data_IF_185761169647
#
_entry.id   IF_185761169647
#
_cell.length_a   1.000
_cell.length_b   1.000
_cell.length_c   1.000
_cell.angle_alpha   90.00
_cell.angle_beta   90.00
_cell.angle_gamma   90.00
#
_symmetry.space_group_name_H-M   'P 1'
#
loop_
_entity.id
_entity.type
_entity.pdbx_description
1 polymer ?
#
# COMPACT_ATOMS: atom_id res chain seq x y z
N UNK A 1 27.59 93.31 -29.24
CA UNK A 1 26.74 92.08 -29.61
C UNK A 1 26.84 91.05 -29.14
N UNK A 2 26.39 90.52 -27.51
CA UNK A 2 27.36 89.66 -27.31
C UNK A 2 26.10 88.18 -27.11
N UNK A 3 26.53 87.37 -27.61
CA UNK A 3 26.23 86.04 -27.56
C UNK A 3 26.86 84.94 -26.90
N UNK A 4 26.15 85.07 -25.62
CA UNK A 4 26.34 83.85 -24.51
C UNK A 4 26.55 82.22 -24.78
N UNK A 5 27.40 81.41 -25.21
CA UNK A 5 27.37 80.28 -24.85
C UNK A 5 27.23 79.34 -23.67
N UNK A 6 25.66 78.68 -23.78
CA UNK A 6 25.69 77.55 -23.12
C UNK A 6 26.56 76.27 -23.02
N UNK A 7 27.24 75.95 -22.45
CA UNK A 7 27.59 74.38 -21.84
C UNK A 7 26.88 73.65 -21.37
N UNK A 8 26.12 72.95 -22.04
CA UNK A 8 25.67 71.46 -21.30
C UNK A 8 25.83 70.56 -20.53
N UNK A 9 26.52 70.09 -19.74
CA UNK A 9 27.54 69.43 -19.16
C UNK A 9 26.17 67.83 -18.90
N UNK A 10 26.48 66.80 -19.85
CA UNK A 10 25.76 65.77 -19.11
C UNK A 10 26.61 64.67 -18.33
N UNK A 11 25.65 64.67 -17.47
CA UNK A 11 26.07 63.61 -16.18
C UNK A 11 25.64 62.20 -16.85
N UNK A 12 26.36 61.10 -17.48
CA UNK A 12 25.61 59.72 -17.67
C UNK A 12 26.10 59.08 -16.41
N UNK A 13 25.11 58.63 -15.66
CA UNK A 13 24.65 57.71 -14.52
C UNK A 13 24.61 56.80 -15.37
N UNK A 14 25.33 55.56 -15.53
CA UNK A 14 25.36 54.46 -15.25
C UNK A 14 24.86 53.56 -14.44
N UNK A 15 23.54 53.20 -14.58
CA UNK A 15 23.18 51.74 -13.42
C UNK A 15 23.30 50.40 -13.60
N UNK A 16 24.08 49.96 -12.33
CA UNK A 16 24.36 48.74 -12.80
C UNK A 16 22.69 47.80 -11.95
N UNK A 17 22.25 47.22 -13.27
CA UNK A 17 21.27 46.31 -13.28
C UNK A 17 22.18 45.07 -13.00
N UNK A 18 22.01 44.58 -11.34
CA UNK A 18 22.02 43.44 -10.96
C UNK A 18 20.78 42.92 -11.35
N UNK A 19 21.15 41.72 -12.41
CA UNK A 19 20.32 40.65 -12.98
C UNK A 19 20.61 39.62 -11.52
N UNK A 20 19.80 39.35 -10.87
CA UNK A 20 19.66 38.29 -9.72
C UNK A 20 18.93 36.92 -11.19
N UNK A 21 20.38 36.37 -11.02
CA UNK A 21 20.18 34.92 -11.56
C UNK A 21 19.10 34.04 -10.37
N UNK A 22 18.14 33.94 -10.93
CA UNK A 22 17.26 33.28 -9.78
C UNK A 22 17.60 31.34 -10.49
N UNK A 23 18.15 30.75 -9.49
CA UNK A 23 18.23 29.24 -10.28
C UNK A 23 17.07 28.83 -10.12
N UNK A 24 16.45 28.53 -11.64
CA UNK A 24 15.71 27.81 -11.84
C UNK A 24 15.63 26.37 -11.23
N UNK A 25 15.35 25.29 -10.24
CA UNK A 25 15.40 24.32 -9.86
C UNK A 25 15.09 23.62 -11.68
N UNK A 26 16.22 23.27 -11.70
CA UNK A 26 16.38 22.06 -13.00
C UNK A 26 14.91 21.27 -12.52
N UNK A 27 13.72 21.26 -13.59
CA UNK A 27 13.02 20.30 -13.13
C UNK A 27 14.00 19.10 -14.08
N UNK A 28 14.23 17.80 -13.10
CA UNK A 28 14.43 16.75 -13.12
C UNK A 28 13.59 16.29 -14.41
N UNK A 29 13.90 15.76 -15.49
CA UNK A 29 12.71 14.92 -16.37
C UNK A 29 12.37 13.69 -15.53
N UNK A 30 11.06 13.83 -15.28
CA UNK A 30 10.23 12.66 -14.61
C UNK A 30 10.64 11.42 -15.61
N UNK A 31 10.99 10.05 -14.78
CA UNK A 31 11.28 9.19 -15.90
C UNK A 31 10.66 7.90 -15.42
N UNK A 32 9.94 7.03 -16.93
CA UNK A 32 9.08 6.13 -16.30
C UNK A 32 9.73 4.72 -16.69
N UNK A 33 9.81 3.58 -15.92
CA UNK A 33 10.52 2.70 -16.84
C UNK A 33 9.87 1.60 -16.44
N UNK A 34 9.06 0.18 -17.00
CA UNK A 34 8.97 -0.60 -16.75
C UNK A 34 10.15 -1.64 -16.70
N UNK A 35 10.29 -1.78 -15.28
CA UNK A 35 11.27 -3.05 -15.01
C UNK A 35 11.00 -4.81 -15.17
N UNK A 36 9.73 -5.02 -15.67
CA UNK A 36 8.90 -6.48 -15.48
C UNK A 36 8.02 -6.47 -16.48
N UNK A 37 7.83 -7.33 -17.16
CA UNK A 37 6.37 -7.50 -17.96
C UNK A 37 6.07 -8.80 -17.14
N UNK A 38 4.94 -9.39 -16.30
CA UNK A 38 4.50 -10.45 -16.32
C UNK A 38 4.05 -11.70 -17.58
N UNK A 39 4.26 -12.67 -18.01
CA UNK A 39 3.48 -13.25 -18.54
C UNK A 39 2.63 -14.22 -18.32
N UNK A 40 2.04 -14.31 -17.13
CA UNK A 40 0.52 -14.77 -16.71
C UNK A 40 1.23 -16.55 -16.68
N UNK A 41 2.72 -16.62 -16.72
CA UNK A 41 3.64 -18.56 -16.48
C UNK A 41 3.86 -18.28 -15.22
N UNK A 42 5.56 -19.00 -15.30
CA UNK A 42 6.24 -19.30 -14.36
C UNK A 42 6.61 -17.70 -13.24
N UNK A 43 6.20 -17.10 -14.00
CA UNK A 43 6.49 -15.89 -12.95
C UNK A 43 5.43 -15.54 -12.83
N UNK A 44 4.42 -15.70 -12.79
CA UNK A 44 3.13 -14.85 -12.14
C UNK A 44 2.38 -13.93 -13.37
N UNK A 45 1.24 -13.62 -12.31
CA UNK A 45 0.58 -12.59 -13.15
C UNK A 45 -0.48 -11.70 -12.60
N UNK A 46 -1.09 -10.84 -13.24
CA UNK A 46 -2.08 -9.39 -12.34
C UNK A 46 -1.34 -9.67 -10.77
N UNK A 47 0.00 -8.52 -10.62
CA UNK A 47 0.10 -8.18 -9.91
C UNK A 47 -0.61 -7.16 -8.80
N UNK A 48 -1.62 -7.46 -7.76
CA UNK A 48 -2.37 -6.46 -6.86
C UNK A 48 -1.59 -6.14 -5.64
N UNK A 49 -0.42 -6.36 -5.46
CA UNK A 49 0.23 -5.46 -4.29
C UNK A 49 1.20 -4.84 -4.38
N UNK A 50 1.58 -4.24 -3.42
CA UNK A 50 2.76 -3.32 -3.60
C UNK A 50 4.11 -4.18 -3.28
N UNK A 51 5.20 -3.07 -3.68
CA UNK A 51 6.38 -4.15 -3.39
C UNK A 51 7.14 -4.17 -2.14
N UNK A 52 8.02 -5.34 -1.65
CA UNK A 52 8.73 -5.50 0.14
C UNK A 52 10.04 -4.99 -0.70
N UNK A 53 11.02 -4.23 -0.04
CA UNK A 53 12.48 -3.71 -0.29
C UNK A 53 13.16 -3.95 1.09
N UNK A 54 14.46 -5.37 0.21
CA UNK A 54 15.24 -5.83 1.33
C UNK A 54 16.48 -4.54 1.64
N UNK A 55 17.50 -5.15 1.99
CA UNK A 55 18.35 -4.19 2.53
C UNK A 55 19.36 -4.21 1.10
N UNK A 56 19.36 -4.96 -0.02
CA UNK A 56 20.17 -5.13 -0.77
C UNK A 56 19.43 -4.71 -2.24
N UNK A 57 18.11 -3.96 -2.18
CA UNK A 57 17.22 -2.65 -2.97
C UNK A 57 17.06 -4.29 -3.71
N UNK A 58 16.99 -5.64 -3.24
CA UNK A 58 15.32 -6.65 -4.09
C UNK A 58 14.48 -6.16 -3.84
N UNK A 59 13.51 -6.47 -5.08
CA UNK A 59 12.05 -6.18 -4.47
C UNK A 59 11.37 -7.90 -4.61
N UNK A 60 10.42 -8.05 -3.45
CA UNK A 60 9.35 -8.90 -3.16
C UNK A 60 7.94 -8.53 -3.16
N UNK A 61 7.20 -9.48 -4.09
CA UNK A 61 5.70 -8.94 -4.33
C UNK A 61 5.02 -10.58 -4.74
N UNK A 62 3.82 -10.14 -4.99
CA UNK A 62 2.93 -11.29 -5.07
C UNK A 62 1.89 -10.77 -6.13
N UNK A 63 1.51 -11.98 -6.93
CA UNK A 63 0.74 -12.16 -8.27
C UNK A 63 -0.33 -13.17 -7.97
N UNK A 64 -1.89 -12.48 -8.23
CA UNK A 64 -2.88 -13.45 -7.96
C UNK A 64 -2.99 -14.08 -8.56
N UNK A 65 -2.51 -14.64 -10.18
CA UNK A 65 -2.00 -15.73 -11.43
C UNK A 65 -1.17 -15.82 -11.27
N UNK A 66 -0.94 -16.93 -12.24
CA UNK A 66 0.47 -17.68 -12.72
C UNK A 66 0.34 -18.92 -13.35
N UNK A 67 1.72 -19.47 -12.86
CA UNK A 67 1.65 -20.74 -13.85
C UNK A 67 0.54 -22.17 -13.74
N UNK A 68 -0.57 -22.24 -12.72
CA UNK A 68 -1.48 -22.87 -12.45
C UNK A 68 -2.33 -21.98 -12.08
N UNK A 69 -2.45 -20.60 -11.94
CA UNK A 69 -3.84 -20.29 -11.78
C UNK A 69 -3.75 -19.53 -10.35
N UNK A 70 -3.30 -20.00 -9.98
CA UNK A 70 -3.20 -19.88 -7.70
C UNK A 70 -2.25 -19.04 -7.27
N UNK A 71 -1.21 -18.16 -8.06
CA UNK A 71 -0.53 -17.10 -8.05
C UNK A 71 0.96 -17.42 -7.18
N UNK A 72 1.50 -16.38 -7.06
CA UNK A 72 3.28 -16.72 -6.95
C UNK A 72 3.66 -15.51 -5.82
N UNK A 73 5.12 -16.06 -4.84
CA UNK A 73 5.70 -14.82 -4.53
C UNK A 73 6.90 -14.71 -5.38
N UNK A 74 7.28 -13.94 -5.87
CA UNK A 74 8.33 -13.60 -6.77
C UNK A 74 9.22 -12.70 -5.86
N UNK A 75 10.76 -12.31 -6.10
CA UNK A 75 11.71 -11.64 -5.91
C UNK A 75 12.55 -11.44 -7.14
N UNK A 76 12.40 -9.78 -7.34
CA UNK A 76 12.91 -8.89 -8.68
C UNK A 76 14.54 -8.27 -8.09
N UNK A 77 15.34 -8.64 -8.92
CA UNK A 77 16.92 -8.34 -8.57
C UNK A 77 17.63 -7.86 -9.59
N UNK A 78 18.28 -7.02 -9.34
CA UNK A 78 18.80 -6.27 -10.32
C UNK A 78 20.16 -7.11 -10.93
N UNK A 79 20.38 -7.35 -12.36
CA UNK A 79 21.29 -8.52 -12.50
C UNK A 79 22.24 -7.72 -13.75
N UNK A 80 23.40 -7.43 -13.38
CA UNK A 80 24.25 -6.50 -14.66
C UNK A 80 23.93 -5.01 -14.88
N UNK A 81 22.63 -4.92 -16.15
CA UNK A 81 22.28 -3.21 -16.07
C UNK A 81 20.67 -3.73 -16.16
N UNK A 82 20.19 -4.91 -16.29
CA UNK A 82 18.69 -5.50 -15.85
C UNK A 82 18.47 -5.88 -15.07
N UNK A 83 16.73 -5.98 -14.90
CA UNK A 83 16.35 -6.60 -13.95
C UNK A 83 15.53 -7.94 -14.30
N UNK A 84 15.87 -8.74 -13.06
CA UNK A 84 15.68 -10.00 -13.27
C UNK A 84 14.47 -10.57 -12.69
N UNK A 85 13.07 -10.98 -12.38
CA UNK A 85 12.11 -11.72 -11.61
C UNK A 85 12.38 -13.25 -11.47
N UNK A 86 12.25 -13.74 -9.90
CA UNK A 86 12.43 -15.02 -10.14
C UNK A 86 11.00 -15.67 -9.22
N UNK A 87 10.49 -16.89 -9.12
CA UNK A 87 9.60 -16.63 -8.74
C UNK A 87 10.19 -17.74 -7.57
N UNK A 88 9.68 -17.32 -6.57
CA UNK A 88 10.23 -17.86 -4.95
C UNK A 88 9.24 -19.14 -4.42
N UNK A 89 7.84 -18.98 -5.04
CA UNK A 89 7.05 -20.15 -4.45
C UNK A 89 5.86 -19.73 -5.49
N UNK A 90 5.09 -20.95 -5.62
CA UNK A 90 3.89 -20.70 -7.16
C UNK A 90 2.81 -21.93 -5.90
N UNK A 91 2.13 -21.24 -5.69
CA UNK A 91 0.77 -21.55 -4.77
C UNK A 91 0.58 -22.99 -5.88
N UNK A 92 0.08 -23.78 -5.38
CA UNK A 92 -0.41 -25.09 -6.12
C UNK A 92 -2.45 -25.44 -5.46
N UNK A 93 -2.84 -23.94 -5.45
CA UNK A 93 -3.99 -23.79 -4.87
C UNK A 93 -4.44 -25.25 -3.56
N UNK A 94 -5.78 -25.39 -3.26
CA UNK A 94 -5.74 -26.40 -2.02
C UNK A 94 -5.44 -25.70 -0.48
N UNK A 95 -4.06 -26.61 0.29
CA UNK A 95 -4.22 -26.79 1.57
C UNK A 95 -2.65 -25.42 1.63
N UNK A 96 -2.11 -25.06 0.53
CA UNK A 96 -1.36 -24.03 0.53
C UNK A 96 -2.22 -22.99 0.17
N UNK A 97 -2.88 -22.49 -0.11
CA UNK A 97 -3.78 -21.64 -0.30
C UNK A 97 -3.43 -20.95 -1.49
N UNK A 98 -4.02 -20.14 -2.11
CA UNK A 98 -4.27 -19.47 -3.32
C UNK A 98 -5.02 -17.86 -3.22
N UNK A 99 -4.67 -17.11 -4.74
CA UNK A 99 -5.16 -15.81 -4.55
C UNK A 99 -4.24 -14.97 -3.81
N UNK A 100 -2.67 -14.73 -3.70
CA UNK A 100 -1.95 -14.03 -2.13
C UNK A 100 -2.05 -12.23 -3.08
N UNK A 101 -3.09 -11.72 -2.64
CA UNK A 101 -3.83 -10.36 -2.82
C UNK A 101 -2.72 -9.33 -2.15
N UNK A 102 -2.57 -9.75 -1.19
CA UNK A 102 -1.79 -8.99 0.23
C UNK A 102 -0.30 -9.17 -0.26
N UNK A 103 0.54 -7.82 0.32
CA UNK A 103 2.30 -7.95 0.33
C UNK A 103 2.49 -8.85 1.05
N UNK A 104 3.54 -9.72 0.56
CA UNK A 104 4.44 -10.51 1.63
C UNK A 104 5.17 -9.30 2.15
N UNK A 105 5.61 -9.28 3.46
CA UNK A 105 6.41 -8.57 4.25
C UNK A 105 7.58 -8.95 5.20
N UNK A 106 8.20 -8.88 5.55
CA UNK A 106 9.58 -9.43 5.89
C UNK A 106 9.35 -9.35 7.75
N UNK A 107 9.11 -10.59 8.22
CA UNK A 107 8.69 -10.86 9.61
C UNK A 107 10.37 -10.51 10.59
N UNK A 108 10.68 -10.27 12.08
CA UNK A 108 11.64 -10.22 12.50
C UNK A 108 12.95 -11.39 12.60
N UNK A 109 11.97 -12.61 12.02
CA UNK A 109 13.32 -13.27 12.07
C UNK A 109 13.98 -13.42 10.51
N UNK A 110 13.94 -12.51 9.31
CA UNK A 110 14.05 -11.84 7.98
C UNK A 110 13.60 -13.28 7.39
N UNK A 111 12.19 -13.94 7.62
CA UNK A 111 11.67 -14.78 6.58
C UNK A 111 10.45 -13.62 5.84
N UNK A 112 9.39 -13.95 4.59
CA UNK A 112 8.54 -13.77 4.43
C UNK A 112 7.29 -14.45 4.77
N UNK A 113 6.37 -13.20 5.10
CA UNK A 113 4.96 -13.57 5.52
C UNK A 113 4.24 -12.90 4.42
N UNK A 114 2.92 -13.35 4.52
CA UNK A 114 1.49 -12.79 3.97
C UNK A 114 0.42 -13.73 3.88
N UNK A 115 -0.45 -13.73 3.20
CA UNK A 115 -1.61 -14.35 3.27
C UNK A 115 -2.29 -14.78 1.61
N UNK A 116 -3.38 -15.79 1.72
CA UNK A 116 -4.10 -16.07 0.67
C UNK A 116 -5.17 -15.56 0.49
N UNK A 117 -5.55 -14.99 -0.12
CA UNK A 117 -7.17 -14.59 -0.30
C UNK A 117 -7.88 -15.78 -0.02
N UNK A 118 -7.88 -16.99 -0.71
CA UNK A 118 -8.57 -18.38 -1.06
C UNK A 118 -7.77 -19.12 -0.37
N UNK A 119 -8.27 -20.16 -0.90
CA UNK A 119 -7.25 -21.70 -0.21
C UNK A 119 -7.37 -22.08 1.00
N UNK A 120 -6.52 -23.41 1.41
CA UNK A 120 -6.59 -23.65 3.09
C UNK A 120 -7.59 -24.73 2.62
N UNK A 121 -8.16 -25.47 3.85
CA UNK A 121 -8.74 -26.79 4.06
C UNK A 121 -9.87 -26.37 3.36
N UNK A 122 -10.64 -25.53 3.47
CA UNK A 122 -12.14 -25.34 3.82
C UNK A 122 -12.04 -24.05 2.29
N UNK A 123 -11.03 -23.36 1.86
CA UNK A 123 -10.83 -22.19 0.92
C UNK A 123 -11.09 -20.99 1.44
N UNK A 124 -11.25 -20.78 2.83
CA UNK A 124 -11.26 -19.46 3.36
C UNK A 124 -9.69 -18.49 3.81
N UNK A 125 -8.46 -19.48 2.87
CA UNK A 125 -7.52 -18.45 3.23
C UNK A 125 -6.69 -19.04 4.08
N UNK A 126 -5.47 -18.67 4.30
CA UNK A 126 -4.15 -19.38 4.65
C UNK A 126 -3.05 -17.89 4.88
N UNK A 127 -2.64 -18.10 6.11
CA UNK A 127 -1.38 -16.91 6.83
C UNK A 127 -0.31 -18.18 6.75
N UNK A 128 0.90 -17.46 5.55
CA UNK A 128 1.91 -18.59 5.35
C UNK A 128 3.32 -17.95 5.31
N UNK A 129 4.30 -18.83 5.89
CA UNK A 129 5.69 -18.17 5.64
C UNK A 129 6.61 -18.53 4.48
N UNK A 130 7.19 -17.92 3.86
CA UNK A 130 8.38 -18.41 2.95
C UNK A 130 9.61 -18.07 3.39
N UNK A 131 10.50 -19.24 3.89
CA UNK A 131 12.22 -19.03 4.07
C UNK A 131 13.12 -19.61 2.89
N UNK A 132 14.53 -19.25 2.82
CA UNK A 132 14.92 -19.66 1.97
C UNK A 132 15.40 -20.66 2.23
N UNK A 133 15.97 -21.59 1.40
CA UNK A 133 16.74 -23.11 1.50
C UNK A 133 17.92 -23.19 2.12
N UNK A 134 17.70 -23.91 3.33
CA UNK A 134 18.93 -23.85 4.26
C UNK A 134 20.31 -24.11 3.28
N UNK A 135 20.44 -24.48 2.42
CA UNK A 135 21.47 -24.70 1.89
C UNK A 135 21.95 -24.16 0.75
N UNK A 136 23.04 -23.40 0.42
CA UNK A 136 23.26 -22.19 -0.70
C UNK A 136 22.62 -23.09 -1.97
N UNK A 137 21.77 -22.25 -2.77
CA UNK A 137 21.01 -23.02 -3.97
C UNK A 137 22.45 -22.72 -5.46
N UNK A 138 22.22 -23.91 -6.09
CA UNK A 138 23.45 -23.55 -6.86
C UNK A 138 22.45 -23.39 -8.32
N UNK A 139 21.20 -23.65 -8.50
CA UNK A 139 20.40 -23.52 -9.30
C UNK A 139 19.41 -21.82 -9.53
N UNK A 140 19.48 -21.75 -10.99
CA UNK A 140 18.31 -20.49 -11.28
C UNK A 140 17.28 -20.42 -10.76
N UNK A 141 16.35 -21.35 -10.07
CA UNK A 141 15.44 -21.09 -9.70
C UNK A 141 15.56 -22.32 -8.23
N UNK A 142 15.21 -21.30 -7.14
CA UNK A 142 15.93 -21.82 -5.63
C UNK A 142 14.39 -21.41 -5.18
N UNK A 143 13.17 -22.48 -5.38
CA UNK A 143 11.97 -22.50 -4.48
C UNK A 143 12.52 -22.36 -2.96
N UNK A 144 11.55 -21.34 -2.60
CA UNK A 144 11.70 -21.18 -0.87
C UNK A 144 10.55 -22.19 -0.61
N UNK A 145 10.97 -22.04 0.95
CA UNK A 145 9.94 -23.38 1.80
C UNK A 145 8.98 -22.62 2.22
N UNK A 146 7.61 -23.14 1.78
CA UNK A 146 6.41 -22.55 2.55
C UNK A 146 5.99 -23.43 3.65
N UNK A 147 5.58 -22.59 4.49
CA UNK A 147 4.71 -23.29 5.35
C UNK A 147 3.56 -22.27 5.96
N UNK A 148 2.64 -23.02 5.95
CA UNK A 148 1.22 -22.54 6.38
C UNK A 148 1.26 -22.46 7.66
N UNK A 149 0.58 -21.44 8.49
CA UNK A 149 1.06 -20.99 9.67
C UNK A 149 -0.64 -20.87 10.57
N UNK A 150 -1.74 -20.91 9.76
CA UNK A 150 -2.87 -20.97 9.61
C UNK A 150 -4.09 -21.22 8.64
N UNK A 151 -4.24 -21.74 8.81
CA UNK A 151 -5.61 -21.89 7.29
C UNK A 151 -6.98 -21.08 8.46
N UNK A 152 -7.65 -20.10 7.34
CA UNK A 152 -9.15 -19.97 8.05
C UNK A 152 -10.06 -20.75 7.56
N UNK A 153 -11.01 -20.75 8.68
CA UNK A 153 -12.20 -22.02 8.56
C UNK A 153 -13.13 -21.50 8.15
N UNK A 154 -13.56 -20.30 8.03
CA UNK A 154 -14.84 -19.38 7.38
C UNK A 154 -15.88 -19.20 8.70
N UNK A 155 -15.84 -19.42 9.73
CA UNK A 155 -16.78 -19.35 11.03
C UNK A 155 -16.21 -17.88 11.62
N UNK A 156 -16.05 -18.32 13.25
CA UNK A 156 -15.65 -16.96 13.95
C UNK A 156 -13.85 -16.99 13.53
N UNK A 157 -13.02 -17.37 13.27
CA UNK A 157 -11.91 -17.10 12.89
C UNK A 157 -11.96 -16.17 11.69
N UNK A 158 -13.01 -16.19 11.23
CA UNK A 158 -12.44 -15.32 9.72
C UNK A 158 -12.48 -16.23 8.55
N UNK A 159 -12.44 -15.04 7.27
CA UNK A 159 -12.43 -15.55 5.90
C UNK A 159 -12.03 -14.94 5.30
N UNK A 160 -11.01 -14.70 4.11
CA UNK A 160 -10.75 -13.97 3.01
C UNK A 160 -9.63 -12.80 3.31
N UNK A 161 -8.34 -13.41 4.21
CA UNK A 161 -7.64 -11.88 3.92
C UNK A 161 -7.22 -11.66 2.99
N UNK A 162 -7.67 -10.61 2.69
CA UNK A 162 -7.51 -9.92 1.46
C UNK A 162 -6.18 -8.95 1.12
N UNK A 163 -6.35 -7.47 1.07
CA UNK A 163 -5.37 -6.57 0.73
C UNK A 163 -4.43 -6.06 2.10
N UNK A 164 -4.57 -6.70 3.22
CA UNK A 164 -4.31 -6.04 4.28
C UNK A 164 -2.35 -6.91 4.60
N UNK A 165 -1.41 -5.96 4.84
CA UNK A 165 -0.39 -6.18 4.99
C UNK A 165 0.07 -6.76 6.70
N UNK A 166 0.61 -8.26 6.77
CA UNK A 166 0.57 -8.30 8.16
C UNK A 166 1.52 -7.51 9.16
N UNK A 167 0.94 -7.41 10.13
CA UNK A 167 2.07 -6.41 11.30
C UNK A 167 2.56 -7.92 11.85
N UNK A 168 3.77 -6.89 12.72
CA UNK A 168 4.44 -8.20 13.88
C UNK A 168 4.23 -7.14 15.77
N UNK A 169 4.10 -7.39 16.06
CA UNK A 169 4.31 -6.80 17.68
C UNK A 169 6.05 -7.34 17.86
N UNK A 170 6.51 -7.05 19.30
CA UNK A 170 7.55 -6.97 19.67
C UNK A 170 7.98 -8.43 20.21
N UNK A 171 7.35 -9.54 20.22
CA UNK A 171 7.06 -10.35 21.06
C UNK A 171 7.43 -11.68 19.21
N UNK A 172 6.99 -11.35 18.46
CA UNK A 172 6.94 -11.68 16.95
C UNK A 172 5.80 -12.21 16.67
N UNK A 173 4.49 -12.17 17.31
CA UNK A 173 3.29 -11.85 17.54
C UNK A 173 2.73 -11.63 15.98
N UNK A 174 2.20 -12.19 15.18
CA UNK A 174 1.43 -11.39 13.57
C UNK A 174 0.34 -11.04 13.78
N UNK A 175 -0.12 -10.30 13.34
CA UNK A 175 -1.41 -9.65 13.46
C UNK A 175 -2.28 -9.33 11.70
N UNK A 176 -3.41 -9.23 11.61
CA UNK A 176 -4.32 -9.14 10.17
C UNK A 176 -5.17 -8.56 10.36
N UNK A 177 -6.20 -8.74 9.12
CA UNK A 177 -7.64 -8.66 8.95
C UNK A 177 -7.69 -9.62 7.96
N UNK A 178 -9.67 -9.96 8.16
CA UNK A 178 -10.31 -10.69 7.56
C UNK A 178 -11.44 -9.93 6.64
N UNK A 179 -11.89 -10.17 5.86
CA UNK A 179 -12.76 -8.84 5.20
C UNK A 179 -14.05 -10.16 5.77
N UNK A 180 -14.16 -11.48 5.85
CA UNK A 180 -15.56 -12.29 5.74
C UNK A 180 -15.41 -13.11 7.63
N UNK A 181 -16.25 -13.73 7.85
CA UNK A 181 -16.58 -14.03 9.50
C UNK A 181 -16.37 -13.51 10.71
N UNK A 182 -15.91 -14.07 11.46
CA UNK A 182 -16.51 -13.23 12.78
C UNK A 182 -17.65 -13.32 13.32
N UNK A 183 -18.47 -12.63 14.02
CA UNK A 183 -19.60 -12.39 14.79
C UNK A 183 -20.70 -12.65 13.96
N UNK A 184 -21.64 -14.37 14.20
CA UNK A 184 -22.85 -14.68 13.42
C UNK A 184 -23.88 -13.50 13.06
N UNK A 185 -23.60 -12.74 13.79
CA UNK A 185 -24.79 -11.09 14.07
C UNK A 185 -24.73 -10.46 12.58
N UNK A 186 -23.66 -10.33 11.61
CA UNK A 186 -23.68 -9.87 10.29
C UNK A 186 -24.42 -10.00 9.33
N UNK A 187 -25.46 -11.28 9.42
CA UNK A 187 -26.70 -11.12 8.33
C UNK A 187 -25.42 -11.94 7.24
N UNK A 188 -24.51 -12.33 7.08
CA UNK A 188 -23.98 -12.73 6.02
C UNK A 188 -22.44 -12.90 6.22
N UNK A 189 -21.75 -13.00 5.30
CA UNK A 189 -20.33 -13.66 5.29
C UNK A 189 -19.09 -12.33 5.38
N UNK A 190 -19.88 -10.95 5.84
CA UNK A 190 -18.90 -9.61 5.71
C UNK A 190 -18.36 -8.52 6.83
N UNK A 191 -18.73 -9.21 8.04
CA UNK A 191 -18.50 -8.67 9.15
C UNK A 191 -16.69 -8.51 9.53
N UNK A 192 -16.05 -9.73 9.58
CA UNK A 192 -14.73 -9.61 9.07
C UNK A 192 -13.55 -9.51 10.77
N UNK A 193 -12.97 -10.00 11.04
CA UNK A 193 -12.26 -9.90 12.62
C UNK A 193 -10.40 -9.31 11.86
N UNK A 194 -10.52 -8.78 13.20
CA UNK A 194 -8.76 -8.36 13.24
C UNK A 194 -8.23 -9.91 13.99
N UNK A 195 -7.42 -10.46 13.61
CA UNK A 195 -6.78 -11.48 14.31
C UNK A 195 -5.12 -11.54 14.45
N UNK A 196 -4.29 -12.24 15.55
CA UNK A 196 -3.22 -12.40 16.49
C UNK A 196 -2.95 -13.52 16.25
N UNK A 197 -1.60 -14.27 15.47
CA UNK A 197 -1.39 -15.25 15.89
C UNK A 197 0.15 -15.64 16.75
N UNK A 198 -0.18 -15.99 17.43
CA UNK A 198 1.01 -16.54 18.47
C UNK A 198 1.49 -17.83 18.71
N UNK A 199 3.21 -17.83 18.53
CA UNK A 199 4.02 -18.38 18.43
C UNK A 199 3.89 -19.55 19.50
N UNK A 200 3.79 -20.96 19.21
CA UNK A 200 4.02 -21.82 20.60
C UNK A 200 4.87 -23.10 20.22
N UNK A 201 6.07 -23.07 20.67
CA UNK A 201 7.03 -23.94 19.93
C UNK A 201 6.84 -23.77 18.78
N UNK A 202 6.89 -24.86 17.64
CA UNK A 202 6.61 -24.85 16.38
C UNK A 202 5.01 -25.14 15.89
N UNK A 203 3.85 -24.63 16.48
CA UNK A 203 2.81 -24.37 16.51
C UNK A 203 2.54 -22.76 16.49
N UNK A 204 1.32 -22.27 15.66
CA UNK A 204 0.86 -21.43 15.78
C UNK A 204 -0.51 -21.21 16.19
N UNK A 205 -1.23 -20.63 17.49
CA UNK A 205 -2.54 -20.34 18.01
C UNK A 205 -2.79 -18.68 17.84
N UNK A 206 -4.29 -19.02 16.81
CA UNK A 206 -5.07 -17.50 16.87
C UNK A 206 -5.91 -17.23 18.10
N UNK A 207 -6.15 -16.23 17.93
CA UNK A 207 -7.30 -15.53 18.73
C UNK A 207 -7.12 -14.22 18.37
N UNK A 208 -8.55 -13.55 19.11
CA UNK A 208 -8.99 -12.35 18.24
C UNK A 208 -9.13 -11.28 18.80
N UNK A 209 -8.21 -10.50 18.77
CA UNK A 209 -8.45 -8.77 19.15
C UNK A 209 -9.78 -7.74 18.92
N UNK A 210 -9.96 -8.63 18.24
CA UNK A 210 -11.72 -7.86 17.43
C UNK A 210 -12.41 -8.63 16.36
N UNK A 211 -13.71 -8.52 16.30
CA UNK A 211 -14.85 -9.06 15.74
C UNK A 211 -15.51 -8.48 15.49
N UNK A 212 -15.78 -7.55 13.92
CA UNK A 212 -16.45 -6.42 13.30
C UNK A 212 -17.73 -6.76 13.68
N UNK A 213 -18.96 -6.32 13.88
CA UNK A 213 -20.61 -6.02 14.24
C UNK A 213 -21.24 -6.01 12.75
N UNK A 214 -20.61 -4.64 12.12
CA UNK A 214 -21.27 -4.38 11.08
C UNK A 214 -21.55 -3.29 11.22
N UNK A 215 -22.11 -3.30 12.46
CA UNK A 215 -22.86 -1.71 12.76
C UNK A 215 -21.60 -0.49 12.85
N UNK A 216 -21.99 0.20 13.98
CA UNK A 216 -21.21 1.98 14.07
C UNK A 216 -19.66 1.64 14.78
N UNK A 217 -19.04 0.44 14.09
CA UNK A 217 -17.73 -0.12 14.72
C UNK A 217 -17.20 -0.56 13.38
N UNK A 218 -17.99 -0.60 12.10
CA UNK A 218 -17.36 -1.02 11.15
C UNK A 218 -17.56 -2.44 10.63
N UNK A 219 -17.39 -2.50 9.47
CA UNK A 219 -17.25 -3.68 9.05
C UNK A 219 -15.89 -4.57 7.89
N UNK A 220 -15.76 -5.43 7.14
CA UNK A 220 -15.08 -5.84 6.08
C UNK A 220 -13.40 -5.13 6.32
N UNK A 221 -12.79 -5.34 7.37
CA UNK A 221 -11.61 -4.58 7.69
C UNK A 221 -10.78 -5.10 6.29
N UNK A 222 -10.75 -4.30 5.26
CA UNK A 222 -10.22 -5.55 3.91
C UNK A 222 -8.06 -4.61 4.21
N UNK A 223 -7.77 -3.86 4.70
CA UNK A 223 -6.90 -3.14 5.27
C UNK A 223 -6.08 -4.19 6.20
N UNK A 224 -4.82 -3.68 6.11
CA UNK A 224 -4.35 -4.85 7.59
C UNK A 224 -4.28 -3.43 8.35
N UNK A 225 -3.81 -3.67 10.07
CA UNK A 225 -3.21 -2.94 11.25
C UNK A 225 -1.73 -2.58 10.94
N UNK A 226 -2.19 -1.14 11.83
CA UNK A 226 -0.58 -0.76 11.98
C UNK A 226 -0.57 -0.30 13.46
N UNK A 227 0.54 -0.34 14.25
CA UNK A 227 0.94 -0.52 15.63
C UNK A 227 1.38 1.16 15.82
N UNK A 228 0.88 1.66 16.91
CA UNK A 228 1.76 3.34 17.35
C UNK A 228 2.77 2.74 18.32
N UNK A 229 3.19 3.45 19.09
CA UNK A 229 4.22 2.97 19.92
C UNK A 229 3.90 2.54 21.62
N UNK A 230 2.75 2.96 21.89
CA UNK A 230 1.52 2.42 23.10
C UNK A 230 0.77 0.95 22.54
N UNK A 231 1.28 0.30 21.32
CA UNK A 231 0.77 -0.85 21.17
C UNK A 231 -0.59 -1.00 20.80
N UNK A 232 -1.00 0.10 20.38
CA UNK A 232 -2.72 0.19 19.86
C UNK A 232 -2.44 -0.03 18.57
N UNK A 233 -3.61 -0.61 17.74
CA UNK A 233 -3.73 -0.70 16.69
C UNK A 233 -4.92 -0.11 16.25
N UNK A 234 -4.29 0.46 14.75
CA UNK A 234 -5.37 1.07 14.14
C UNK A 234 -5.21 0.48 12.74
N UNK A 235 -6.59 0.53 11.92
CA UNK A 235 -7.10 0.32 10.94
C UNK A 235 -8.32 0.63 10.16
N UNK A 236 -8.50 0.66 8.83
CA UNK A 236 -9.77 0.45 8.45
C UNK A 236 -11.17 -0.57 8.00
N UNK A 237 -12.34 -0.16 8.68
CA UNK A 237 -13.64 -0.82 7.94
C UNK A 237 -14.58 -0.59 6.55
N UNK A 238 -14.39 -1.18 5.74
CA UNK A 238 -15.03 -1.03 4.61
C UNK A 238 -16.37 -0.43 4.12
N UNK A 239 -17.37 -0.88 5.51
CA UNK A 239 -18.36 -0.84 5.51
C UNK A 239 -18.61 -0.18 7.10
N UNK A 240 -19.92 -0.04 7.01
CA UNK A 240 -20.39 0.42 8.64
C UNK A 240 -20.12 1.23 8.81
N UNK A 241 -20.43 1.98 10.37
CA UNK A 241 -20.05 3.45 10.72
C UNK A 241 -21.63 3.85 10.83
N UNK A 242 -21.94 5.44 11.38
CA UNK A 242 -23.35 5.62 11.14
C UNK A 242 -23.63 5.91 9.64
N UNK A 243 -22.81 5.87 8.66
CA UNK A 243 -23.48 6.42 7.45
C UNK A 243 -23.04 5.23 6.51
N UNK A 244 -22.95 4.21 6.96
CA UNK A 244 -22.47 3.04 6.12
C UNK A 244 -21.38 3.16 5.02
N UNK A 245 -20.46 4.12 5.45
CA UNK A 245 -19.40 4.28 4.20
C UNK A 245 -17.93 4.00 4.56
N UNK A 246 -18.00 3.12 5.87
CA UNK A 246 -16.75 2.66 6.40
C UNK A 246 -16.69 3.50 7.61
N UNK A 247 -15.08 3.17 8.32
CA UNK A 247 -14.66 3.68 9.53
C UNK A 247 -12.95 3.64 9.41
N UNK A 248 -12.87 4.76 9.91
CA UNK A 248 -11.43 4.50 10.77
C UNK A 248 -11.04 4.53 12.38
N UNK A 249 -10.61 2.91 12.45
CA UNK A 249 -11.00 2.45 14.38
C UNK A 249 -9.23 2.18 15.20
N UNK A 250 -9.83 2.62 15.98
CA UNK A 250 -8.30 2.24 16.91
C UNK A 250 -8.93 1.32 17.96
N UNK A 251 -7.52 -0.10 17.91
CA UNK A 251 -8.10 -0.93 19.26
C UNK A 251 -6.96 -0.76 20.00
N UNK A 252 -7.29 -0.72 21.48
CA UNK A 252 -6.40 0.00 22.51
C UNK A 252 -6.49 -1.49 23.49
N UNK A 253 -5.18 -2.24 23.72
CA UNK A 253 -5.36 -3.40 24.30
C UNK A 253 -5.85 -2.60 26.30
N UNK A 254 -6.64 -3.79 26.55
CA UNK A 254 -7.64 -3.54 28.29
C UNK A 254 -7.91 -4.57 28.69
N UNK A 255 -7.11 -4.83 29.74
CA UNK A 255 -7.79 -6.12 30.62
C UNK A 255 -7.67 -7.09 30.52
N UNK A 256 -6.86 -7.65 29.30
CA UNK A 256 -6.30 -9.00 29.07
C UNK A 256 -6.93 -9.08 27.29
N UNK A 257 -7.91 -7.83 27.09
CA UNK A 257 -8.60 -8.29 25.52
C UNK A 257 -8.47 -6.70 25.11
N UNK A 258 -9.26 -6.34 24.09
CA UNK A 258 -9.33 -5.25 23.29
C UNK A 258 -10.46 -4.40 23.39
N UNK A 259 -9.95 -3.15 23.77
CA UNK A 259 -11.39 -2.53 23.46
C UNK A 259 -11.29 -1.25 21.65
N UNK A 260 -12.19 -1.16 21.24
CA UNK A 260 -12.73 -0.69 19.91
C UNK A 260 -12.65 0.81 20.19
N UNK A 261 -12.32 1.70 19.32
CA UNK A 261 -12.99 3.30 19.21
C UNK A 261 -13.11 3.39 17.59
N UNK A 262 -14.23 3.62 17.21
CA UNK A 262 -14.19 4.19 15.87
C UNK A 262 -13.54 6.14 16.06
N UNK A 263 -12.55 6.15 15.46
CA UNK A 263 -12.09 7.65 15.12
C UNK A 263 -12.80 8.90 14.44
N UNK A 264 -13.75 8.09 13.14
CA UNK A 264 -14.09 8.51 12.11
C UNK A 264 -15.06 7.95 11.33
N UNK A 265 -16.07 8.30 10.88
CA UNK A 265 -17.01 7.52 10.21
C UNK A 265 -16.60 8.10 8.53
N UNK A 266 -16.71 7.65 7.79
CA UNK A 266 -16.51 8.13 6.42
C UNK A 266 -17.86 8.96 5.64
N UNK A 267 -18.03 9.54 5.03
CA UNK A 267 -19.52 10.72 4.62
C UNK A 267 -19.26 11.55 3.52
N UNK A 268 -20.32 11.72 2.98
CA UNK A 268 -20.22 12.77 2.03
C UNK A 268 -19.75 12.15 0.71
N UNK A 269 -18.39 12.83 -0.11
CA UNK A 269 -17.74 12.17 -1.32
C UNK A 269 -16.56 11.11 -0.67
N UNK A 270 -16.36 11.10 0.39
CA UNK A 270 -15.39 10.28 0.84
C UNK A 270 -15.82 8.54 1.55
N UNK A 271 -15.47 7.68 1.20
CA UNK A 271 -16.20 5.95 1.43
C UNK A 271 -15.53 4.97 1.45
N UNK A 272 -15.40 4.08 1.99
CA UNK A 272 -15.32 2.52 1.77
C UNK A 272 -13.41 2.64 1.65
N UNK A 273 -13.29 2.62 2.73
CA UNK A 273 -11.65 2.52 2.47
C UNK A 273 -11.34 1.12 2.43
N UNK A 274 -10.63 1.05 1.34
CA UNK A 274 -9.87 -0.30 1.27
C UNK A 274 -8.22 -0.22 1.16
N UNK A 275 -7.52 1.47 1.37
CA UNK A 275 -6.36 1.17 1.54
C UNK A 275 -5.91 1.00 3.10
N UNK A 276 -5.02 0.44 3.20
CA UNK A 276 -4.19 0.85 4.89
C UNK A 276 -4.20 1.95 5.45
N UNK A 277 -3.69 2.45 6.43
CA UNK A 277 -3.53 3.44 7.27
C UNK A 277 -1.76 3.64 7.51
N UNK A 278 -1.16 4.72 7.27
CA UNK A 278 0.10 5.10 7.35
C UNK A 278 0.67 6.26 8.28
N UNK A 279 1.32 6.09 9.78
CA UNK A 279 1.76 7.25 10.38
C UNK A 279 2.62 8.12 9.30
N UNK A 280 2.42 9.38 10.56
CA UNK A 280 3.67 10.29 10.10
C UNK A 280 4.28 10.15 11.09
N UNK A 281 5.49 10.83 11.06
CA UNK A 281 6.27 11.47 12.50
C UNK A 281 5.69 11.78 13.77
N UNK A 282 4.60 12.48 13.55
CA UNK A 282 3.97 13.66 14.47
C UNK A 282 2.87 12.67 15.26
N UNK A 283 2.61 11.24 14.47
CA UNK A 283 0.93 10.37 14.94
C UNK A 283 0.08 10.71 14.26
N UNK A 284 -0.07 11.86 13.16
CA UNK A 284 -0.89 11.99 11.74
C UNK A 284 -1.13 10.44 11.47
N UNK A 285 -2.49 10.02 10.98
CA UNK A 285 -2.64 8.68 10.18
C UNK A 285 -3.18 9.75 8.62
N UNK A 286 -2.65 8.71 7.79
CA UNK A 286 -2.86 9.29 6.55
C UNK A 286 -3.63 7.79 5.94
N UNK A 287 -4.82 8.23 4.68
CA UNK A 287 -5.51 7.04 4.32
C UNK A 287 -6.08 7.26 3.55
N UNK A 288 -6.64 5.85 2.88
CA UNK A 288 -7.92 6.75 1.08
C UNK A 288 -9.32 6.25 1.46
N UNK A 289 -9.95 6.68 0.55
CA UNK A 289 -11.18 6.43 0.44
C UNK A 289 -11.31 5.88 -0.71
N UNK A 290 -12.21 4.55 -1.27
CA UNK A 290 -12.49 4.76 -2.36
C UNK A 290 -13.27 5.03 -3.24
N UNK A 291 -14.44 5.05 -2.86
CA UNK A 291 -15.84 5.99 -3.58
C UNK A 291 -15.61 7.57 -3.38
N UNK A 292 -15.24 7.75 -4.03
CA UNK A 292 -15.32 9.39 -4.40
C UNK A 292 -13.44 9.79 -5.06
N UNK A 293 -12.57 8.72 -4.30
CA UNK A 293 -11.32 8.71 -4.68
C UNK A 293 -10.33 10.14 -4.09
N UNK A 294 -10.69 9.42 -2.72
CA UNK A 294 -10.33 10.55 -2.14
C UNK A 294 -8.96 10.05 -1.23
N UNK A 295 -8.08 11.05 -0.43
CA UNK A 295 -6.64 10.96 0.34
C UNK A 295 -7.50 12.00 1.61
N UNK A 296 -6.93 11.13 2.76
CA UNK A 296 -7.20 12.02 4.21
C UNK A 296 -6.28 11.80 5.24
N UNK A 297 -6.34 12.86 5.94
CA UNK A 297 -5.29 13.04 7.14
C UNK A 297 -6.30 12.83 8.60
N UNK A 298 -6.26 11.91 9.27
CA UNK A 298 -6.29 11.94 11.01
C UNK A 298 -5.56 12.60 11.43
N UNK A 299 -5.60 13.85 12.94
CA UNK A 299 -4.53 14.01 13.42
C UNK A 299 -5.26 14.62 14.81
N UNK A 300 -4.53 13.78 15.90
CA UNK A 300 -4.79 13.91 17.00
C UNK A 300 -5.33 15.33 17.50
N UNK A 301 -6.38 14.73 18.01
CA UNK A 301 -7.07 16.10 19.07
C UNK A 301 -7.12 16.22 20.34
N UNK A 302 -6.40 15.74 21.57
CA UNK A 302 -6.62 15.24 22.83
C UNK A 302 -7.41 14.17 22.64
N UNK A 303 -8.63 13.83 22.87
CA UNK A 303 -9.48 12.27 23.37
C UNK A 303 -9.76 12.12 21.95
N UNK A 304 -9.92 13.07 20.77
CA UNK A 304 -10.42 13.32 19.77
C UNK A 304 -10.08 13.18 18.70
N UNK A 305 -9.92 12.97 17.27
CA UNK A 305 -9.28 12.67 16.00
C UNK A 305 -9.96 14.28 14.94
N UNK A 306 -9.21 14.71 14.17
CA UNK A 306 -9.76 15.57 13.47
C UNK A 306 -9.56 15.54 11.93
N UNK A 307 -10.60 14.55 11.34
CA UNK A 307 -10.57 14.16 9.60
C UNK A 307 -10.18 15.78 9.03
N UNK A 308 -9.65 15.55 8.43
CA UNK A 308 -8.94 16.37 6.79
C UNK A 308 -8.99 15.55 5.35
N UNK A 309 -9.91 16.11 4.52
CA UNK A 309 -9.49 15.51 3.51
C UNK A 309 -8.41 16.35 2.33
N UNK A 310 -7.56 15.55 1.98
CA UNK A 310 -6.41 16.36 1.31
C UNK A 310 -6.02 16.38 0.09
N UNK A 311 -7.11 15.49 -0.70
CA UNK A 311 -7.21 15.57 -2.07
C UNK A 311 -8.90 14.77 -2.64
N UNK A 312 -8.96 15.22 -4.05
CA UNK A 312 -10.44 14.40 -4.59
C UNK A 312 -9.90 13.79 -5.91
N UNK A 313 -9.18 12.64 -6.59
CA UNK A 313 -9.01 12.46 -7.41
C UNK A 313 -10.36 12.23 -8.46
N UNK A 314 -9.60 12.12 -9.85
CA UNK A 314 -10.89 12.05 -10.99
C UNK A 314 -10.79 10.29 -11.14
N UNK A 315 -11.73 9.79 -11.21
CA UNK A 315 -11.77 8.31 -11.81
C UNK A 315 -12.89 7.53 -11.08
N UNK A 316 -13.63 6.66 -11.45
CA UNK A 316 -14.85 6.00 -10.86
C UNK A 316 -14.48 5.38 -9.80
N UNK A 317 -12.98 4.26 -10.08
CA UNK A 317 -12.31 3.63 -8.59
C UNK A 317 -10.99 4.45 -7.84
N UNK A 318 -11.25 4.69 -6.79
CA UNK A 318 -10.46 5.73 -6.43
C UNK A 318 -8.72 4.86 -5.82
N UNK A 319 -7.85 5.45 -4.65
CA UNK A 319 -7.16 4.13 -4.09
C UNK A 319 -7.36 3.03 -3.41
N UNK A 320 -6.59 1.94 -4.29
CA UNK A 320 -6.81 0.91 -3.52
C UNK A 320 -6.00 0.65 -2.53
N UNK A 321 -4.38 1.52 -3.12
CA UNK A 321 -3.22 0.92 -1.73
C UNK A 321 -2.83 1.92 -1.03
N UNK A 322 -2.04 1.17 0.09
CA UNK A 322 -1.84 2.75 1.47
C UNK A 322 -0.84 3.46 0.85
N UNK A 323 -1.25 4.62 1.45
CA UNK A 323 -0.06 5.94 1.13
C UNK A 323 1.17 5.96 1.68
N UNK A 324 2.61 5.79 0.91
CA UNK A 324 3.23 6.30 1.30
C UNK A 324 3.74 7.27 1.77
N UNK A 325 4.67 7.67 2.32
CA UNK A 325 5.31 8.84 3.10
C UNK A 325 6.88 8.87 2.95
N UNK A 326 7.27 9.78 2.20
CA UNK A 326 9.35 10.38 2.66
C UNK A 326 9.58 10.86 4.13
N UNK A 327 10.36 11.20 3.60
CA UNK A 327 10.94 11.60 5.04
C UNK A 327 11.49 13.20 4.84
N UNK A 328 10.50 14.12 4.07
CA UNK A 328 10.35 15.55 3.59
C UNK A 328 8.54 15.16 3.87
N UNK A 329 8.08 14.61 4.31
CA UNK A 329 6.08 14.46 4.10
C UNK A 329 5.49 14.17 3.36
N UNK A 330 5.94 14.39 2.14
CA UNK A 330 5.68 14.11 1.17
C UNK A 330 4.90 12.59 0.43
N UNK A 331 3.21 12.91 0.00
CA UNK A 331 2.93 11.60 0.67
C UNK A 331 2.41 10.92 -0.94
N UNK A 332 2.90 9.85 -1.22
CA UNK A 332 2.70 9.16 -2.89
C UNK A 332 1.74 7.84 -2.71
N UNK A 333 0.92 7.65 -3.87
CA UNK A 333 0.18 7.14 -3.60
C UNK A 333 -0.17 6.30 -5.62
N UNK A 334 -0.98 5.43 -5.76
CA UNK A 334 -1.82 4.86 -6.82
C UNK A 334 -3.11 5.07 -7.10
N UNK A 335 -3.82 5.81 -7.81
CA UNK A 335 -5.61 5.88 -7.96
C UNK A 335 -5.52 4.92 -9.55
N UNK A 336 -6.69 3.96 -9.54
CA UNK A 336 -7.04 3.04 -10.04
C UNK A 336 -7.31 3.24 -11.54
N UNK A 337 -7.96 4.12 -11.69
CA UNK A 337 -9.00 4.78 -13.12
C UNK A 337 -8.25 6.24 -12.98
N UNK A 338 -8.94 7.05 -13.81
CA UNK A 338 -8.61 8.38 -14.28
C UNK A 338 -7.42 8.77 -14.74
N UNK A 339 -7.13 9.60 -14.81
CA UNK A 339 -5.65 10.32 -15.47
C UNK A 339 -5.85 10.37 -17.00
N UNK A 340 -5.42 10.71 -17.72
CA UNK A 340 -5.29 10.86 -18.72
C UNK A 340 -5.91 10.04 -19.99
N UNK A 341 -5.62 9.12 -19.63
CA UNK A 341 -6.24 8.04 -20.10
C UNK A 341 -7.45 7.21 -19.81
N UNK A 342 -7.34 7.15 -18.47
CA UNK A 342 -8.80 6.28 -17.54
C UNK A 342 -7.36 5.03 -17.07
N UNK A 343 -6.60 5.09 -17.58
CA UNK A 343 -6.21 3.88 -16.55
C UNK A 343 -5.15 3.32 -15.42
N UNK A 344 -5.52 4.74 -14.79
CA UNK A 344 -4.77 5.17 -13.23
C UNK A 344 -3.71 5.61 -13.59
N UNK A 345 -3.71 6.36 -12.66
CA UNK A 345 -1.79 7.30 -12.40
C UNK A 345 -1.28 7.59 -11.01
N UNK A 346 0.02 7.38 -11.20
CA UNK A 346 0.89 7.93 -9.51
C UNK A 346 0.47 9.48 -9.14
N UNK A 347 0.69 9.52 -8.23
CA UNK A 347 0.72 11.06 -7.58
C UNK A 347 1.61 10.74 -6.48
N UNK A 348 1.75 12.28 -6.18
CA UNK A 348 2.38 13.18 -5.01
C UNK A 348 1.53 14.58 -4.06
N UNK A 349 1.39 14.15 -3.29
CA UNK A 349 1.08 15.03 -2.29
C UNK A 349 2.14 15.79 -1.56
N UNK A 350 2.22 16.83 -1.83
CA UNK A 350 3.89 17.94 -0.94
C UNK A 350 2.97 18.54 0.02
N UNK A 351 2.96 18.81 1.33
CA UNK A 351 2.92 19.87 2.16
C UNK A 351 2.87 21.23 1.46
N UNK A 352 2.53 22.18 1.43
CA UNK A 352 2.43 23.50 0.99
C UNK A 352 1.44 24.39 2.01
N UNK A 353 2.17 25.48 2.98
CA UNK A 353 1.74 26.28 3.61
C UNK A 353 0.66 25.78 4.73
N UNK A 354 -0.33 25.94 4.42
CA UNK A 354 -1.74 25.11 5.39
C UNK A 354 -2.64 24.34 4.47
N UNK A 355 -1.90 23.69 3.34
CA UNK A 355 -2.64 23.14 2.39
C UNK A 355 -1.66 21.40 1.69
N UNK A 356 -1.96 21.60 0.58
CA UNK A 356 -1.06 20.07 0.01
C UNK A 356 -1.26 20.72 -1.67
N UNK A 357 -0.42 20.25 -2.12
CA UNK A 357 0.09 20.46 -3.80
C UNK A 357 -0.16 19.14 -4.50
N UNK A 358 -0.99 18.57 -4.68
CA UNK A 358 -1.56 17.12 -5.90
C UNK A 358 -0.22 17.71 -7.56
N UNK A 359 0.62 16.67 -7.42
CA UNK A 359 1.16 16.23 -8.19
C UNK A 359 1.20 14.93 -9.07
N UNK A 360 0.46 15.37 -10.41
CA UNK A 360 0.47 14.24 -11.10
C UNK A 360 1.57 13.55 -11.62
N UNK A 361 2.70 12.24 -11.45
CA UNK A 361 3.70 11.91 -11.88
C UNK A 361 3.87 10.79 -12.86
N UNK A 362 2.33 9.90 -13.35
CA UNK A 362 2.71 9.78 -14.57
C UNK A 362 1.22 8.80 -14.67
N UNK A 363 0.75 8.97 -15.91
CA UNK A 363 -0.91 8.68 -16.32
C UNK A 363 -0.34 7.30 -17.11
N UNK A 364 -1.32 6.13 -16.46
CA UNK A 364 -0.90 4.79 -17.41
C UNK A 364 -2.26 4.53 -18.88
N UNK A 365 -0.99 4.44 -19.78
CA UNK A 365 -1.69 4.53 -20.87
C UNK A 365 -3.22 2.96 -21.36
N UNK A 366 -2.35 1.80 -20.51
CA UNK A 366 -3.31 0.59 -20.38
C UNK A 366 -2.67 -0.54 -21.04
N UNK A 367 -1.29 0.06 -21.93
CA UNK A 367 -0.78 -0.60 -22.96
C UNK A 367 0.37 -1.62 -21.94
N UNK A 368 1.42 -1.39 -22.72
CA UNK A 368 2.68 -1.88 -22.37
C UNK A 368 3.37 -1.39 -21.04
N UNK A 369 3.05 -0.12 -21.01
CA UNK A 369 3.46 0.50 -19.52
C UNK A 369 2.39 0.31 -18.26
N UNK A 370 1.61 -0.34 -18.51
CA UNK A 370 0.81 -1.07 -17.60
C UNK A 370 -0.94 -0.36 -17.36
N UNK A 371 -1.68 -0.98 -16.32
CA UNK A 371 -3.06 -0.04 -16.22
C UNK A 371 -3.25 -0.48 -14.77
N UNK A 372 -4.02 0.26 -14.55
CA UNK A 372 -5.02 -0.29 -13.07
C UNK A 372 -4.30 -0.58 -11.77
N UNK A 373 -3.32 0.45 -11.38
CA UNK A 373 -1.89 0.54 -10.80
C UNK A 373 -3.19 0.49 -9.32
N UNK A 374 -3.41 -0.96 -8.90
CA UNK A 374 -4.06 -1.20 -7.02
C UNK A 374 -3.10 -0.89 -5.97
N UNK A 375 -1.43 -1.19 -6.40
CA UNK A 375 -0.77 -1.67 -5.38
C UNK A 375 0.12 -0.14 -4.75
N UNK A 376 0.44 0.14 -3.43
CA UNK A 376 0.64 0.71 -2.64
C UNK A 376 2.63 0.85 -3.38
N UNK A 377 2.49 2.17 -3.33
CA UNK A 377 4.24 3.17 -4.02
C UNK A 377 4.92 2.46 -2.89
N UNK A 378 6.17 1.54 -3.20
CA UNK A 378 7.61 1.86 -2.65
C UNK A 378 8.49 2.76 -3.04
N UNK A 379 9.07 3.04 -2.10
CA UNK A 379 10.32 4.11 -2.04
C UNK A 379 11.44 3.66 -1.53
N UNK A 380 12.80 3.47 -2.57
CA UNK A 380 14.04 3.48 -2.50
C UNK A 380 14.36 4.24 -1.62
N UNK A 381 16.03 4.21 -0.84
CA UNK A 381 16.85 5.22 -0.25
C UNK A 381 17.86 6.32 -1.61
N UNK A 382 17.09 6.07 -2.56
CA UNK A 382 17.50 7.48 -3.41
C UNK A 382 16.68 8.17 -3.71
N UNK A 383 15.07 7.91 -3.49
CA UNK A 383 13.90 8.81 -4.01
C UNK A 383 13.23 7.96 -4.91
N UNK A 384 13.61 6.90 -5.58
CA UNK A 384 12.83 6.80 -6.34
C UNK A 384 11.39 5.65 -6.08
N UNK A 385 10.40 5.79 -6.57
CA UNK A 385 9.44 5.09 -6.59
C UNK A 385 9.05 3.71 -7.70
N UNK A 386 8.51 2.87 -7.02
CA UNK A 386 8.35 1.48 -7.50
C UNK A 386 6.66 0.78 -7.37
N UNK A 387 5.76 0.40 -8.19
CA UNK A 387 4.93 -0.06 -7.60
C UNK A 387 4.57 -1.63 -8.95
N UNK A 388 3.44 -2.27 -8.68
CA UNK A 388 2.69 -2.89 -9.61
C UNK A 388 1.62 -2.23 -10.89
N UNK A 389 1.34 -2.01 -11.57
CA UNK A 389 0.22 -2.39 -12.18
C UNK A 389 -0.72 -3.61 -12.56
N UNK A 390 -1.79 -3.84 -11.99
CA UNK A 390 -2.25 -4.73 -12.08
C UNK A 390 -2.56 -5.57 -13.99
N UNK A 391 -2.97 -4.57 -14.48
CA UNK A 391 -3.20 -4.90 -15.77
C UNK A 391 -2.16 -4.21 -17.20
N UNK A 392 -2.01 -4.71 -18.11
CA UNK A 392 -1.42 -4.19 -19.06
C UNK A 392 -0.12 -4.72 -19.67
N UNK A 393 1.17 -4.27 -20.20
CA UNK A 393 2.11 -4.85 -20.36
C UNK A 393 1.92 -5.46 -21.51
N UNK A 394 3.47 -6.33 -22.21
CA UNK A 394 2.99 -7.41 -23.09
C UNK A 394 2.26 -7.91 -23.80
N UNK A 395 1.66 -8.66 -22.34
CA UNK A 395 0.41 -9.99 -22.47
C UNK A 395 -0.92 -9.20 -21.70
N UNK A 396 -0.89 -8.74 -20.88
CA UNK A 396 -1.85 -7.88 -20.78
C UNK A 396 -2.27 -8.71 -18.98
N UNK A 397 -0.83 -9.32 -18.43
CA UNK A 397 -0.83 -10.09 -17.30
C UNK A 397 -0.10 -8.51 -16.00
N UNK A 398 0.24 -7.39 -16.07
CA UNK A 398 0.31 -6.10 -15.31
C UNK A 398 2.30 -5.85 -15.45
N UNK A 399 2.62 -5.20 -14.78
CA UNK A 399 4.10 -5.10 -14.78
C UNK A 399 4.31 -4.80 -13.57
N UNK A 400 5.64 -4.69 -13.10
CA UNK A 400 6.44 -4.00 -12.42
C UNK A 400 7.20 -2.57 -12.97
N UNK A 401 6.42 -1.59 -12.23
CA UNK A 401 7.04 -0.49 -12.68
C UNK A 401 8.17 0.68 -11.64
N UNK A 402 8.94 1.90 -12.03
CA UNK A 402 9.41 2.07 -11.48
C UNK A 402 9.70 4.31 -12.13
N UNK A 403 9.33 4.82 -11.03
CA UNK A 403 9.45 6.32 -11.61
C UNK A 403 10.60 6.87 -10.74
N UNK A 404 11.20 8.09 -11.56
CA UNK A 404 12.33 8.08 -10.94
C UNK A 404 11.61 10.12 -10.92
N UNK A 405 10.99 10.78 -9.58
CA UNK A 405 10.85 12.01 -9.99
C UNK A 405 11.76 13.13 -9.60
#
# INVERSE_FOLDING_TARGET
MITRDFVFRSLATAGFLLASLAAMPMAHAQSYHVLHNFSGHGDGGTPSAGLTIDRAGNFYGTTMSGAMGNGTVFKLSHVGSGWVVNSLYTFQGGNDGLAPIARAVFGPDGALYGTTNLGGFEGFGTVYQLRPPATACRSVSCPWMETVLYRFQGGSDGSSPQYGDLSFDSSGSIYGTTGGGGEPTCGGDTCGVVFKLTRSGNNWTESLPYSFTGGNDGGAPFSGVIFDSSGNLYGTAYYGGDLGLGTVYELSPSGGGWIQKTLTDFGGASGFPLGGLTFDAHGNLFGTGFVGGTAFELQPSGSSWTYRLLETFNGFDGPFGSLTLDAAGNIYGTNATGGAFDNGFVFQLTPSGSGWTFTDLYDFTGGSDGGFPISNVSIDANGKLYGTAYLGGTVGEGVIWQITP
#
